data_IF_589621148259
#
_entry.id   IF_589621148259
#
_cell.length_a   1.000
_cell.length_b   1.000
_cell.length_c   1.000
_cell.angle_alpha   90.00
_cell.angle_beta   90.00
_cell.angle_gamma   90.00
#
_symmetry.space_group_name_H-M   'P 1'
#
loop_
_entity.id
_entity.type
_entity.pdbx_description
1 polymer ?
#
# COMPACT_ATOMS: atom_id res chain seq x y z
N UNK A 1 -6.20 1.52 16.81
CA UNK A 1 -6.17 0.27 15.64
C UNK A 1 -7.01 0.80 14.41
N UNK A 2 -5.98 0.84 13.55
CA UNK A 2 -7.22 1.46 12.56
C UNK A 2 -8.10 0.54 12.08
N UNK A 3 -9.57 1.04 11.82
CA UNK A 3 -10.66 -0.08 11.47
C UNK A 3 -11.28 0.85 10.27
N UNK A 4 -11.15 0.69 9.18
CA UNK A 4 -11.94 1.01 7.85
C UNK A 4 -13.45 0.74 7.83
N UNK A 5 -13.99 1.27 7.63
CA UNK A 5 -15.64 1.06 7.75
C UNK A 5 -15.99 1.15 6.42
N UNK A 6 -17.03 0.34 5.91
CA UNK A 6 -18.16 0.45 4.54
C UNK A 6 -18.23 1.46 4.39
N UNK A 7 -18.47 2.86 4.35
CA UNK A 7 -18.49 3.71 4.06
C UNK A 7 -17.20 4.56 3.52
N UNK A 8 -15.99 4.35 3.98
CA UNK A 8 -14.52 4.52 3.78
C UNK A 8 -14.98 4.16 2.73
N UNK A 9 -14.71 2.81 2.62
CA UNK A 9 -13.80 1.92 1.57
C UNK A 9 -14.80 2.52 0.30
N UNK A 10 -16.44 3.03 -0.17
CA UNK A 10 -17.09 3.04 -0.73
C UNK A 10 -16.59 4.13 -1.25
N UNK A 11 -16.05 5.12 -0.68
CA UNK A 11 -15.68 6.76 -0.91
C UNK A 11 -14.07 6.65 -1.66
N UNK A 12 -13.69 5.54 -1.46
CA UNK A 12 -11.85 5.36 -2.02
C UNK A 12 -12.22 5.24 -3.02
N UNK A 13 -11.07 5.85 -4.18
CA UNK A 13 -10.71 6.09 -5.05
C UNK A 13 -10.13 4.37 -5.64
N UNK A 14 -8.76 3.70 -5.10
CA UNK A 14 -8.47 2.89 -5.11
C UNK A 14 -9.68 1.69 -5.45
N UNK A 15 -10.29 1.77 -4.50
CA UNK A 15 -11.39 0.10 -4.45
C UNK A 15 -12.57 0.61 -5.82
N UNK A 16 -12.65 1.87 -5.97
CA UNK A 16 -13.85 2.55 -6.87
C UNK A 16 -12.91 1.73 -8.36
N UNK A 17 -11.43 1.85 -8.18
CA UNK A 17 -10.47 2.07 -9.52
C UNK A 17 -10.05 0.18 -9.80
N UNK A 18 -10.48 -0.58 -8.81
CA UNK A 18 -9.99 -2.02 -8.32
C UNK A 18 -11.24 -2.68 -8.97
N UNK A 19 -12.79 -1.62 -9.01
CA UNK A 19 -14.01 -2.71 -9.27
C UNK A 19 -13.77 -2.27 -10.47
N UNK A 20 -13.65 -0.93 -10.62
CA UNK A 20 -13.53 -0.73 -12.94
C UNK A 20 -12.71 -1.53 -13.53
N UNK A 21 -11.53 -1.76 -12.98
CA UNK A 21 -10.45 -2.34 -13.73
C UNK A 21 -11.00 -4.15 -14.05
N UNK A 22 -11.52 -4.54 -13.16
CA UNK A 22 -12.13 -5.78 -12.56
C UNK A 22 -13.14 -6.19 -13.65
N UNK A 23 -13.86 -5.12 -13.71
CA UNK A 23 -15.10 -5.48 -15.28
C UNK A 23 -14.79 -5.56 -16.52
N UNK A 24 -13.48 -4.60 -16.36
CA UNK A 24 -12.95 -4.16 -17.82
C UNK A 24 -12.54 -5.89 -18.22
N UNK A 25 -11.49 -6.27 -17.63
CA UNK A 25 -10.44 -7.20 -17.52
C UNK A 25 -11.75 -8.52 -17.25
N UNK A 26 -12.47 -8.53 -16.67
CA UNK A 26 -13.77 -9.96 -16.95
C UNK A 26 -14.44 -9.34 -18.15
N UNK A 27 -14.93 -8.21 -18.65
CA UNK A 27 -15.42 -8.05 -20.49
C UNK A 27 -14.21 -8.40 -21.41
N UNK A 28 -13.21 -8.32 -21.60
CA UNK A 28 -12.12 -8.36 -22.16
C UNK A 28 -12.05 -9.96 -22.36
N UNK A 29 -11.89 -10.89 -21.44
CA UNK A 29 -12.17 -12.01 -21.40
C UNK A 29 -12.96 -12.91 -21.82
N UNK A 30 -13.96 -12.50 -21.92
CA UNK A 30 -15.28 -13.00 -22.03
C UNK A 30 -15.76 -13.98 -21.30
N UNK A 31 -15.11 -14.22 -20.18
CA UNK A 31 -15.57 -15.55 -18.86
C UNK A 31 -16.87 -14.57 -18.51
N UNK A 32 -17.75 -15.62 -18.01
CA UNK A 32 -18.76 -15.54 -16.68
C UNK A 32 -18.37 -15.02 -15.51
N UNK A 33 -18.98 -14.34 -14.85
CA UNK A 33 -18.72 -13.42 -13.95
C UNK A 33 -17.98 -14.51 -12.16
N UNK A 34 -18.46 -15.66 -12.41
CA UNK A 34 -18.05 -16.83 -11.21
C UNK A 34 -17.02 -17.72 -11.80
N UNK A 35 -16.63 -17.42 -13.20
CA UNK A 35 -15.51 -18.39 -13.87
C UNK A 35 -14.46 -16.79 -13.37
N UNK A 36 -14.47 -15.76 -13.73
CA UNK A 36 -13.80 -15.01 -13.89
C UNK A 36 -12.92 -14.70 -12.49
N UNK A 37 -14.25 -14.34 -11.43
CA UNK A 37 -14.37 -14.34 -10.22
C UNK A 37 -12.59 -15.90 -9.53
N UNK A 38 -13.45 -17.02 -10.19
CA UNK A 38 -12.04 -18.36 -9.34
C UNK A 38 -11.22 -18.32 -10.35
N UNK A 39 -10.82 -17.25 -11.70
CA UNK A 39 -9.68 -16.93 -12.67
C UNK A 39 -8.90 -16.04 -11.77
N UNK A 40 -9.13 -14.86 -10.96
CA UNK A 40 -8.56 -14.16 -10.42
C UNK A 40 -8.18 -14.43 -8.99
N UNK A 41 -9.00 -15.49 -8.64
CA UNK A 41 -8.30 -16.45 -7.30
C UNK A 41 -9.23 -15.97 -5.82
N UNK A 42 -10.01 -15.30 -6.92
CA UNK A 42 -11.71 -15.20 -5.43
C UNK A 42 -12.73 -15.64 -5.41
N UNK A 43 -13.35 -15.69 -4.92
CA UNK A 43 -14.72 -16.12 -4.44
C UNK A 43 -15.87 -15.26 -5.09
N UNK A 44 -16.96 -15.80 -5.77
CA UNK A 44 -18.20 -15.34 -6.47
C UNK A 44 -18.43 -13.88 -5.11
N UNK A 45 -18.96 -14.40 -4.09
CA UNK A 45 -19.18 -13.16 -3.05
C UNK A 45 -17.81 -12.19 -2.61
N UNK A 46 -17.01 -12.44 -2.82
CA UNK A 46 -15.80 -11.89 -2.75
C UNK A 46 -15.96 -10.45 -4.17
N UNK A 47 -16.15 -11.14 -5.46
CA UNK A 47 -16.01 -10.20 -6.50
C UNK A 47 -17.39 -8.91 -6.18
N UNK A 48 -18.37 -9.74 -6.01
CA UNK A 48 -19.66 -8.86 -5.58
C UNK A 48 -19.18 -7.74 -4.88
N UNK A 49 -18.53 -8.08 -3.63
CA UNK A 49 -17.94 -7.22 -2.89
C UNK A 49 -17.39 -5.75 -3.40
N UNK A 50 -16.27 -6.84 -4.06
CA UNK A 50 -15.14 -6.00 -4.72
C UNK A 50 -16.33 -4.85 -5.79
N UNK A 51 -17.41 -5.24 -7.05
CA UNK A 51 -18.12 -4.65 -7.17
C UNK A 51 -18.90 -3.16 -6.75
N UNK A 52 -19.67 -3.80 -5.74
CA UNK A 52 -20.42 -2.97 -4.57
C UNK A 52 -19.71 -1.82 -3.56
N UNK A 53 -18.21 -2.05 -4.10
CA UNK A 53 -17.35 -1.12 -3.67
C UNK A 53 -16.78 -1.44 -1.68
N UNK A 54 -17.54 -2.44 -1.53
CA UNK A 54 -17.26 -3.14 -0.41
C UNK A 54 -15.90 -3.49 0.45
N UNK A 55 -15.22 -4.22 -0.59
CA UNK A 55 -14.08 -5.27 -0.41
C UNK A 55 -13.10 -3.58 -0.01
N UNK A 56 -11.89 -4.82 0.74
CA UNK A 56 -10.97 -4.10 1.19
C UNK A 56 -9.49 -4.95 1.24
N UNK A 57 -9.53 -5.56 -0.16
CA UNK A 57 -8.57 -6.62 -0.11
C UNK A 57 -7.18 -6.44 0.56
N UNK A 58 -6.47 -7.52 0.78
CA UNK A 58 -5.66 -7.53 1.19
C UNK A 58 -4.26 -7.24 0.06
N UNK A 59 -2.68 -7.12 0.57
CA UNK A 59 -1.50 -6.82 -0.39
C UNK A 59 -1.56 -7.97 -1.04
N UNK A 60 -1.37 -9.05 -0.61
CA UNK A 60 -1.89 -10.35 -0.99
C UNK A 60 -2.74 -10.80 -2.17
N UNK A 61 -3.72 -10.65 -1.76
CA UNK A 61 -4.53 -10.95 -2.38
C UNK A 61 -4.77 -10.19 -4.05
N UNK A 62 -4.51 -9.03 -3.62
CA UNK A 62 -4.09 -7.89 -4.63
C UNK A 62 -3.10 -8.18 -5.60
N UNK A 63 -2.16 -9.04 -5.36
CA UNK A 63 -0.85 -9.31 -5.72
C UNK A 63 -1.26 -10.82 -6.82
N UNK A 64 -2.35 -11.40 -6.29
CA UNK A 64 -2.76 -12.76 -6.49
C UNK A 64 -3.77 -12.51 -8.23
N UNK A 65 -4.35 -11.70 -7.72
CA UNK A 65 -5.56 -10.84 -8.56
C UNK A 65 -4.53 -10.22 -9.93
N UNK A 66 -3.71 -9.60 -9.57
CA UNK A 66 -2.88 -8.58 -10.57
C UNK A 66 -1.95 -9.82 -11.39
N UNK A 67 -1.30 -10.55 -10.20
CA UNK A 67 -0.69 -11.43 -11.16
C UNK A 67 -1.20 -12.97 -12.75
N UNK A 68 -2.54 -12.83 -12.12
CA UNK A 68 -3.54 -13.52 -12.94
C UNK A 68 -4.41 -12.74 -14.27
N UNK A 69 -4.08 -11.16 -14.01
CA UNK A 69 -4.59 -10.75 -15.62
C UNK A 69 -3.18 -10.07 -15.71
N UNK A 70 -1.80 -10.54 -15.81
CA UNK A 70 -0.69 -10.07 -15.96
C UNK A 70 -0.22 -8.81 -15.59
N UNK A 71 -0.55 -7.91 -14.72
CA UNK A 71 -0.54 -6.88 -14.67
C UNK A 71 0.45 -6.61 -13.38
N UNK A 72 0.85 -5.14 -13.00
CA UNK A 72 1.19 -4.78 -11.61
C UNK A 72 0.21 -4.57 -10.84
N UNK A 73 0.48 -4.61 -9.51
CA UNK A 73 -0.48 -3.78 -8.46
C UNK A 73 -1.07 -2.45 -8.50
N UNK A 74 0.07 -1.68 -9.13
CA UNK A 74 -0.39 -0.42 -9.33
C UNK A 74 -1.04 -0.18 -10.59
N UNK A 75 -1.10 -1.16 -11.54
CA UNK A 75 -1.81 -0.99 -12.63
C UNK A 75 -3.29 -1.70 -12.25
N UNK A 76 -3.44 -2.19 -11.61
CA UNK A 76 -4.58 -2.98 -11.27
C UNK A 76 -5.59 -1.60 -10.83
N UNK A 77 -4.49 -0.56 -9.56
CA UNK A 77 -5.60 0.10 -8.66
C UNK A 77 -5.19 1.51 -9.10
N UNK A 78 -4.31 2.08 -9.97
CA UNK A 78 -4.27 2.80 -10.44
C UNK A 78 -5.12 3.67 -11.74
N UNK A 79 -5.36 2.67 -12.71
CA UNK A 79 -5.50 2.08 -13.84
C UNK A 79 -4.40 3.10 -14.68
N UNK A 80 -3.46 3.04 -14.59
CA UNK A 80 -2.26 3.76 -15.58
C UNK A 80 -0.75 2.47 -15.44
N UNK A 81 -0.10 2.88 -16.16
CA UNK A 81 0.93 2.08 -16.42
C UNK A 81 1.64 2.31 -15.51
N UNK A 82 2.54 1.32 -15.06
CA UNK A 82 3.97 0.71 -14.03
C UNK A 82 4.73 1.89 -14.29
N UNK A 83 5.09 2.03 -15.92
CA UNK A 83 6.31 3.12 -16.40
C UNK A 83 7.30 2.97 -15.73
N UNK A 84 8.32 3.66 -15.25
CA UNK A 84 9.56 3.64 -14.14
C UNK A 84 9.43 2.99 -12.90
N UNK A 85 8.22 2.46 -12.14
CA UNK A 85 8.15 2.09 -10.80
C UNK A 85 8.75 1.02 -11.25
N UNK A 86 8.64 0.34 -9.24
CA UNK A 86 9.30 -0.84 -9.40
C UNK A 86 7.99 -2.07 -9.30
N UNK A 87 7.75 -3.19 -10.18
CA UNK A 87 7.20 -4.27 -9.68
C UNK A 87 7.16 -5.03 -8.92
N UNK A 88 6.64 -4.84 -7.61
CA UNK A 88 6.75 -5.97 -6.86
C UNK A 88 5.79 -6.78 -6.32
N UNK A 89 6.67 -7.98 -5.99
CA UNK A 89 5.58 -9.01 -5.58
C UNK A 89 5.33 -8.97 -3.99
N UNK A 90 3.89 -10.14 -3.29
CA UNK A 90 3.92 -9.65 -2.16
C UNK A 90 4.99 -9.49 -1.37
N UNK A 91 6.00 -10.47 -1.51
CA UNK A 91 7.09 -10.12 -0.41
C UNK A 91 7.78 -9.13 -0.37
N UNK A 92 8.36 -8.89 -1.63
CA UNK A 92 8.38 -7.55 -2.15
C UNK A 92 8.25 -6.02 -1.44
N UNK A 93 6.69 -5.90 -1.56
CA UNK A 93 6.15 -5.22 -1.04
C UNK A 93 6.28 -5.20 0.44
N UNK A 94 5.99 -6.60 1.38
CA UNK A 94 5.58 -6.54 2.55
C UNK A 94 7.01 -6.15 3.26
N UNK A 95 8.07 -6.52 2.51
CA UNK A 95 9.87 -6.05 2.82
C UNK A 95 9.61 -4.63 3.18
N UNK A 96 9.58 -3.40 1.94
CA UNK A 96 9.59 -2.42 1.64
C UNK A 96 8.66 -1.64 2.81
N UNK A 97 7.32 -2.09 3.29
CA UNK A 97 6.95 -1.77 4.16
C UNK A 97 7.76 -1.72 5.08
N UNK A 98 8.30 -2.82 5.72
CA UNK A 98 9.21 -2.82 6.94
C UNK A 98 10.24 -1.81 6.98
N UNK A 99 11.12 -1.93 5.33
CA UNK A 99 12.48 -1.16 5.75
C UNK A 99 11.92 0.24 5.68
N UNK A 100 10.78 0.96 4.73
CA UNK A 100 10.43 1.70 5.03
C UNK A 100 9.72 2.66 6.16
N UNK A 101 8.87 2.00 7.12
CA UNK A 101 8.61 1.97 8.35
C UNK A 101 9.41 2.62 8.82
N UNK A 102 10.57 1.84 9.19
CA UNK A 102 12.11 1.36 10.00
C UNK A 102 12.81 2.34 10.06
N UNK A 103 12.75 3.00 8.58
CA UNK A 103 13.42 4.45 8.18
C UNK A 103 12.99 5.90 8.43
N UNK A 104 11.77 6.18 8.61
CA UNK A 104 10.74 6.78 9.09
C UNK A 104 10.82 6.74 10.40
N UNK A 105 10.72 5.54 11.11
CA UNK A 105 10.77 5.68 13.01
C UNK A 105 12.22 6.31 13.18
N UNK A 106 13.28 6.14 12.57
CA UNK A 106 14.82 6.23 12.79
C UNK A 106 14.69 7.77 12.32
N UNK A 107 14.23 8.61 11.65
CA UNK A 107 14.26 9.60 10.87
C UNK A 107 13.54 10.76 11.96
N UNK A 108 12.52 10.46 12.53
CA UNK A 108 11.33 11.10 13.14
C UNK A 108 11.78 11.65 14.47
N UNK A 109 13.08 10.73 15.51
CA UNK A 109 13.70 11.08 16.57
C UNK A 109 12.93 10.74 17.50
N UNK A 110 11.54 10.03 17.27
CA UNK A 110 10.21 9.74 18.63
C UNK A 110 10.84 8.35 19.12
N UNK A 111 10.72 8.31 19.93
CA UNK A 111 10.91 6.95 20.74
C UNK A 111 9.68 5.67 20.29
N UNK A 112 10.51 4.68 19.78
CA UNK A 112 9.25 3.32 19.81
C UNK A 112 7.87 3.34 20.11
N UNK A 113 7.48 3.59 20.99
CA UNK A 113 6.45 3.81 21.69
C UNK A 113 5.38 5.07 21.11
N UNK A 114 6.25 6.00 20.97
CA UNK A 114 5.76 7.23 20.72
C UNK A 114 5.15 7.26 18.59
N UNK A 115 6.32 6.47 18.12
CA UNK A 115 5.88 6.50 16.64
C UNK A 115 5.25 5.36 16.34
N UNK A 116 5.09 4.31 17.28
CA UNK A 116 3.62 3.12 17.19
C UNK A 116 2.48 3.80 17.27
N UNK A 117 2.04 4.67 18.44
CA UNK A 117 1.26 5.56 18.16
C UNK A 117 0.85 6.72 17.36
N UNK A 118 1.63 6.75 16.28
CA UNK A 118 1.81 8.00 15.33
C UNK A 118 1.20 6.98 14.44
N UNK A 119 1.65 6.15 14.14
CA UNK A 119 1.27 5.12 13.06
C UNK A 119 0.01 4.27 13.19
N UNK A 120 -0.53 4.28 14.89
CA UNK A 120 -1.85 3.61 14.94
C UNK A 120 -1.74 2.42 14.85
N UNK A 121 -0.72 1.64 14.98
CA UNK A 121 -0.72 0.11 14.72
C UNK A 121 -0.45 -0.41 16.66
N UNK A 122 -0.58 -1.65 16.38
CA UNK A 122 -0.59 -2.37 17.52
C UNK A 122 1.26 -2.87 18.04
N UNK A 123 1.63 -2.85 19.49
CA UNK A 123 3.22 -3.66 19.62
C UNK A 123 3.34 -4.59 18.70
N UNK A 124 2.17 -6.13 18.72
CA UNK A 124 2.13 -7.04 18.09
C UNK A 124 1.95 -6.57 15.99
N UNK A 125 1.42 -5.89 16.09
CA UNK A 125 1.70 -5.33 14.59
C UNK A 125 3.28 -4.66 13.98
N UNK A 126 3.64 -4.00 15.03
CA UNK A 126 4.61 -3.27 14.68
C UNK A 126 6.18 -4.62 14.29
N UNK A 127 6.02 -5.59 15.81
CA UNK A 127 7.23 -6.78 15.43
C UNK A 127 6.72 -7.35 13.79
N UNK A 128 5.58 -7.32 13.55
CA UNK A 128 5.38 -8.01 11.86
C UNK A 128 5.87 -7.48 10.92
N UNK A 129 5.80 -5.89 11.18
CA UNK A 129 6.17 -4.90 10.03
C UNK A 129 7.65 -4.54 10.02
N UNK A 130 8.40 -5.20 11.18
CA UNK A 130 10.04 -4.99 11.00
C UNK A 130 10.44 -6.42 10.71
N UNK A 131 10.04 -7.26 10.44
CA UNK A 131 10.40 -8.88 9.70
C UNK A 131 9.91 -8.29 8.69
N UNK A 132 9.05 -7.26 8.34
CA UNK A 132 8.04 -7.81 6.39
C UNK A 132 7.62 -8.85 6.63
N UNK A 133 6.75 -9.35 7.59
CA UNK A 133 5.95 -10.52 7.63
C UNK A 133 4.49 -9.04 7.78
N UNK A 134 4.18 -8.56 7.11
CA UNK A 134 3.05 -7.69 7.20
C UNK A 134 2.07 -7.70 6.25
N UNK A 135 0.90 -7.94 6.54
CA UNK A 135 -0.08 -8.13 5.32
C UNK A 135 -1.45 -7.17 5.25
N UNK A 136 -1.32 -5.83 4.93
CA UNK A 136 -2.24 -4.84 5.28
C UNK A 136 -3.29 -5.31 4.26
N UNK A 137 -4.53 -4.95 4.92
CA UNK A 137 -5.46 -4.20 3.72
C UNK A 137 -5.20 -3.10 3.14
N UNK A 138 -5.37 -2.46 1.75
CA UNK A 138 -4.84 -1.80 1.11
C UNK A 138 -5.05 -0.16 1.64
N UNK A 139 -6.74 0.06 2.47
CA UNK A 139 -6.94 1.12 2.82
C UNK A 139 -5.89 0.97 4.52
N UNK A 140 -5.84 0.20 5.03
CA UNK A 140 -5.13 -0.15 6.12
C UNK A 140 -3.62 0.53 5.91
N UNK A 141 -3.03 0.17 4.76
CA UNK A 141 -1.78 0.56 4.12
C UNK A 141 -1.79 2.04 3.43
N UNK A 142 -2.48 2.38 2.77
CA UNK A 142 -3.07 3.85 2.56
C UNK A 142 -3.09 4.47 4.10
N UNK A 143 -3.79 4.71 5.06
CA UNK A 143 -3.94 5.23 6.50
C UNK A 143 -2.86 5.39 6.76
N UNK A 144 -2.07 4.30 7.11
CA UNK A 144 -0.40 4.07 7.60
C UNK A 144 0.51 4.96 6.94
N UNK A 145 0.21 4.96 5.68
CA UNK A 145 1.43 6.17 4.62
C UNK A 145 0.67 7.61 4.72
N UNK A 146 -0.28 7.59 5.07
CA UNK A 146 -1.06 9.27 5.28
C UNK A 146 -0.64 9.47 6.85
N UNK A 147 0.00 8.74 7.92
CA UNK A 147 0.01 9.39 9.20
C UNK A 147 1.43 9.43 9.49
N UNK A 148 2.30 8.65 8.09
CA UNK A 148 3.56 8.64 7.91
C UNK A 148 4.28 9.75 7.02
N UNK A 149 3.13 10.37 6.69
CA UNK A 149 3.68 11.84 5.32
C UNK A 149 3.94 10.80 4.51
N UNK A 150 3.50 9.80 3.16
CA UNK A 150 4.44 8.84 2.51
C UNK A 150 3.22 9.19 1.69
N UNK A 151 3.01 8.79 0.36
CA UNK A 151 2.38 7.76 -0.33
C UNK A 151 1.69 6.28 -0.02
N UNK A 152 1.19 5.81 -0.59
CA UNK A 152 0.73 3.99 -0.23
C UNK A 152 2.32 3.42 -0.99
N UNK A 153 2.12 4.13 -1.94
CA UNK A 153 3.38 3.75 -2.83
C UNK A 153 4.86 3.82 -2.84
N UNK A 154 4.96 4.75 -2.24
CA UNK A 154 6.33 5.01 -1.30
C UNK A 154 6.48 4.02 -0.09
N UNK A 155 5.30 3.41 0.74
CA UNK A 155 5.33 2.79 1.93
C UNK A 155 5.71 1.58 1.23
N UNK A 156 4.56 1.30 0.42
CA UNK A 156 4.70 -0.56 -0.58
C UNK A 156 6.12 -0.84 -1.44
N UNK A 157 7.05 0.64 -1.48
CA UNK A 157 8.17 0.49 -2.38
C UNK A 157 8.32 -0.19 -3.50
N UNK A 158 6.92 0.90 -4.16
CA UNK A 158 6.47 0.66 -5.27
C UNK A 158 7.60 2.05 -6.21
N UNK A 159 7.69 3.01 -5.69
CA UNK A 159 8.10 4.45 -5.68
C UNK A 159 9.17 4.66 -4.54
N UNK A 160 10.63 5.78 -5.36
CA UNK A 160 11.46 5.45 -4.19
C UNK A 160 10.70 6.40 -2.70
N UNK A 161 11.25 6.53 -1.67
CA UNK A 161 11.60 7.67 -0.40
C UNK A 161 12.55 7.64 -0.51
N UNK A 162 13.48 9.00 -0.61
CA UNK A 162 14.40 9.12 -0.50
C UNK A 162 14.97 9.71 1.30
N UNK A 163 14.03 9.50 1.99
CA UNK A 163 14.48 10.11 3.47
C UNK A 163 13.91 11.22 4.17
N UNK A 164 13.75 12.07 4.39
CA UNK A 164 13.78 13.28 4.83
C UNK A 164 14.49 13.89 3.99
N UNK A 165 14.09 15.34 3.51
CA UNK A 165 15.24 16.43 3.01
C UNK A 165 16.34 16.27 4.11
N UNK A 166 17.72 15.79 3.66
CA UNK A 166 18.82 16.17 4.11
C UNK A 166 18.71 17.64 4.23
N UNK A 167 18.59 18.26 5.67
CA UNK A 167 18.68 19.58 6.23
C UNK A 167 19.76 20.38 5.55
N UNK A 168 19.89 21.08 5.18
CA UNK A 168 20.77 22.11 4.25
C UNK A 168 21.64 22.27 5.54
N UNK A 169 23.09 21.83 6.06
CA UNK A 169 24.12 22.04 6.59
C UNK A 169 24.25 22.70 6.79
N UNK A 170 23.16 23.93 7.19
CA UNK A 170 23.73 25.67 7.36
C UNK A 170 24.97 25.57 8.07
N UNK A 171 26.20 25.66 6.88
CA UNK A 171 27.94 26.36 7.40
C UNK A 171 27.81 27.59 7.84
N UNK A 172 27.14 28.09 9.40
CA UNK A 172 27.44 28.97 10.01
C UNK A 172 29.02 28.95 10.36
N UNK A 173 29.80 28.89 9.47
CA UNK A 173 31.19 28.42 9.88
C UNK A 173 31.63 30.23 10.05
N UNK A 174 31.29 30.69 11.21
CA UNK A 174 32.15 31.77 11.96
C UNK A 174 33.12 32.73 11.32
N UNK A 175 32.81 33.28 10.49
CA UNK A 175 33.44 35.02 10.03
C UNK A 175 33.80 35.38 11.99
N UNK A 176 34.83 34.28 12.68
CA UNK A 176 35.27 35.27 13.49
C UNK A 176 36.65 34.94 13.43
N UNK A 177 36.88 36.17 11.87
CA UNK A 177 38.84 36.28 12.33
C UNK A 177 38.92 37.60 11.35
N UNK A 178 39.61 38.46 11.39
CA UNK A 178 39.75 39.92 10.98
C UNK A 178 39.36 41.28 11.36
#
# INVERSE_FOLDING_TARGET
>A
MIVISIAERKESPLIAELARRLDEEQQKSGMLKPEFAAFIGISGSQYRYVRTHEANPTIEALCRMASALDISVYELLEGKELGDRRNLDRWGMSKAFGEVFKAKMDASGLEREEFIKVANISMPQYYLVMRGLVNPTILTAVEIAKRLELTVWQLLGVEPWDGPPKAAVETTAMTAAG
#
